data_IF_314804156010
#
_entry.id   IF_314804156010
#
_cell.length_a   1.000
_cell.length_b   1.000
_cell.length_c   1.000
_cell.angle_alpha   90.00
_cell.angle_beta   90.00
_cell.angle_gamma   90.00
#
_symmetry.space_group_name_H-M   'P 1'
#
loop_
_entity.id
_entity.type
_entity.pdbx_description
1 polymer ?
#
# COMPACT_ATOMS: atom_id res chain seq x y z
N UNK A 1 28.66 4.67 4.79
CA UNK A 1 27.36 4.81 5.73
C UNK A 1 26.84 3.59 6.14
N UNK A 2 26.79 3.67 8.01
CA UNK A 2 26.60 2.66 8.55
C UNK A 2 24.80 2.19 7.94
N UNK A 3 24.35 0.89 7.97
CA UNK A 3 23.17 0.34 7.92
C UNK A 3 22.42 0.67 9.16
N UNK A 4 21.78 1.51 9.37
CA UNK A 4 20.96 1.93 10.89
C UNK A 4 20.12 0.49 11.02
N UNK A 5 20.82 -0.42 11.92
CA UNK A 5 19.88 -1.55 12.68
C UNK A 5 18.59 -1.27 12.54
N UNK A 6 17.38 -1.47 11.95
CA UNK A 6 16.02 -1.32 12.47
C UNK A 6 15.65 -1.81 13.95
N UNK A 7 15.02 -0.28 14.58
CA UNK A 7 14.77 -0.73 15.98
C UNK A 7 14.31 -2.31 16.10
N UNK A 8 14.48 -2.96 17.65
CA UNK A 8 14.31 -3.94 17.23
C UNK A 8 12.68 -3.92 17.79
N UNK A 9 12.21 -3.47 18.08
CA UNK A 9 10.40 -2.86 18.65
C UNK A 9 9.50 -2.89 17.95
N UNK A 10 9.28 -2.41 16.86
CA UNK A 10 8.75 -2.04 15.72
C UNK A 10 7.80 -3.10 15.57
N UNK A 11 6.61 -3.22 16.07
CA UNK A 11 5.21 -4.04 16.04
C UNK A 11 5.33 -4.80 14.21
N UNK A 12 5.36 -5.68 14.22
CA UNK A 12 5.44 -6.20 12.94
C UNK A 12 4.74 -5.75 11.83
N UNK A 13 3.34 -5.17 12.11
CA UNK A 13 2.66 -5.07 11.18
C UNK A 13 3.07 -3.50 10.77
N UNK A 14 3.95 -2.72 11.22
CA UNK A 14 4.72 -1.48 11.18
C UNK A 14 5.49 -2.09 9.94
N UNK A 15 6.55 -3.25 10.18
CA UNK A 15 7.47 -3.94 9.51
C UNK A 15 6.73 -4.20 7.88
N UNK A 16 5.66 -4.43 8.07
CA UNK A 16 4.93 -4.91 6.50
C UNK A 16 4.61 -3.40 5.91
N UNK A 17 4.54 -2.04 6.61
CA UNK A 17 4.26 -1.15 5.33
C UNK A 17 5.94 -0.73 4.95
N UNK A 18 7.30 -1.15 5.23
CA UNK A 18 8.53 -0.55 5.31
C UNK A 18 9.09 -2.12 4.27
N UNK A 19 9.15 -3.25 4.51
CA UNK A 19 9.78 -4.12 4.04
C UNK A 19 9.30 -5.09 2.49
N UNK A 20 9.73 -4.10 1.71
CA UNK A 20 10.27 -4.69 0.36
C UNK A 20 11.36 -5.01 0.38
N UNK A 21 12.51 -5.48 0.72
CA UNK A 21 13.50 -5.76 0.44
C UNK A 21 13.94 -7.28 0.02
N UNK A 22 14.78 -6.80 -1.30
CA UNK A 22 15.09 -7.57 -2.20
C UNK A 22 16.17 -9.11 -1.65
N UNK A 23 16.30 -10.27 -2.06
CA UNK A 23 17.59 -10.84 -2.32
C UNK A 23 17.00 -11.98 -3.00
N UNK A 24 18.11 -11.52 -4.74
CA UNK A 24 18.05 -11.91 -5.77
C UNK A 24 18.95 -13.69 -5.55
N UNK A 25 18.04 -14.39 -5.87
CA UNK A 25 19.31 -15.59 -6.48
C UNK A 25 18.47 -16.39 -7.70
N UNK A 26 19.35 -16.52 -8.30
CA UNK A 26 19.12 -16.84 -9.53
C UNK A 26 19.24 -18.76 -10.01
N UNK A 27 18.49 -19.15 -10.26
CA UNK A 27 18.89 -20.87 -11.07
C UNK A 27 17.68 -21.19 -11.39
N UNK A 28 17.33 -21.53 -12.50
CA UNK A 28 17.89 -22.03 -13.50
C UNK A 28 16.66 -23.31 -14.26
N UNK A 29 16.76 -23.04 -15.64
CA UNK A 29 15.81 -23.40 -16.67
C UNK A 29 15.96 -25.41 -16.68
N UNK A 30 14.62 -25.43 -17.69
CA UNK A 30 14.36 -26.61 -18.11
C UNK A 30 12.74 -26.93 -18.76
N UNK A 31 12.48 -26.36 -20.08
CA UNK A 31 12.23 -27.07 -21.15
C UNK A 31 11.43 -28.39 -21.08
N UNK A 32 10.73 -27.87 -22.09
CA UNK A 32 9.87 -29.03 -23.12
C UNK A 32 8.83 -30.06 -22.52
N UNK A 33 7.40 -29.26 -22.98
CA UNK A 33 6.79 -30.15 -24.47
C UNK A 33 5.35 -29.83 -24.80
N UNK A 34 5.22 -29.82 -26.52
CA UNK A 34 4.53 -29.01 -27.26
C UNK A 34 3.53 -30.50 -27.18
N UNK A 35 2.41 -29.85 -27.14
CA UNK A 35 0.94 -30.88 -27.79
C UNK A 35 0.04 -29.44 -28.09
N UNK A 36 -0.21 -29.54 -29.03
CA UNK A 36 -1.17 -28.53 -30.34
C UNK A 36 -2.26 -29.04 -30.34
N UNK A 37 -3.39 -28.73 -29.85
CA UNK A 37 -4.96 -28.69 -29.57
C UNK A 37 -5.47 -27.60 -30.44
N UNK A 38 -6.34 -27.39 -31.21
CA UNK A 38 -7.04 -26.16 -31.75
C UNK A 38 -8.00 -26.20 -30.83
N UNK A 39 -7.94 -25.17 -29.38
CA UNK A 39 -9.41 -24.76 -29.11
C UNK A 39 -9.44 -23.12 -29.61
N UNK A 40 -10.84 -22.92 -30.24
CA UNK A 40 -11.50 -22.04 -30.86
C UNK A 40 -11.43 -21.02 -29.56
N UNK A 41 -10.95 -19.51 -29.37
CA UNK A 41 -11.01 -19.65 -28.36
C UNK A 41 -12.31 -18.35 -28.62
N UNK A 42 -13.20 -18.49 -27.96
CA UNK A 42 -14.14 -17.36 -28.33
C UNK A 42 -13.62 -15.77 -27.38
N UNK A 43 -13.16 -15.44 -27.86
CA UNK A 43 -12.80 -13.75 -27.31
C UNK A 43 -13.75 -13.26 -26.74
N UNK A 44 -13.72 -13.73 -24.83
CA UNK A 44 -15.04 -13.09 -24.39
C UNK A 44 -13.82 -11.84 -23.85
N UNK A 45 -15.11 -10.07 -23.89
CA UNK A 45 -14.21 -9.21 -23.74
C UNK A 45 -13.68 -9.40 -22.35
N UNK A 46 -12.19 -8.28 -22.21
CA UNK A 46 -11.26 -8.60 -21.30
C UNK A 46 -12.20 -7.64 -19.58
N UNK A 47 -13.23 -8.18 -19.18
CA UNK A 47 -13.48 -7.11 -17.65
C UNK A 47 -12.44 -6.77 -16.86
N UNK A 48 -11.47 -7.81 -16.65
CA UNK A 48 -10.03 -7.15 -16.06
C UNK A 48 -9.59 -6.19 -16.49
N UNK A 49 -9.17 -5.79 -17.44
CA UNK A 49 -8.62 -4.81 -18.27
C UNK A 49 -9.35 -3.58 -17.63
N UNK A 50 -10.71 -3.35 -17.95
CA UNK A 50 -11.77 -2.76 -17.92
C UNK A 50 -11.17 -1.95 -16.04
N UNK A 51 -11.18 -3.23 -14.96
CA UNK A 51 -11.59 -2.85 -13.59
C UNK A 51 -10.24 -2.07 -13.14
N UNK A 52 -8.90 -2.70 -13.75
CA UNK A 52 -7.89 -1.86 -13.77
C UNK A 52 -7.94 -0.28 -14.09
N UNK A 53 -7.92 -0.14 -15.57
CA UNK A 53 -8.06 1.49 -15.61
C UNK A 53 -9.55 2.49 -15.22
N UNK A 54 -10.85 1.87 -14.47
CA UNK A 54 -11.24 2.22 -13.43
C UNK A 54 -10.75 2.65 -12.60
N UNK A 55 -9.56 2.06 -11.72
CA UNK A 55 -8.79 2.01 -11.10
C UNK A 55 -8.05 3.14 -10.80
N UNK A 56 -7.19 3.26 -11.83
CA UNK A 56 -6.37 4.64 -11.97
C UNK A 56 -6.68 5.44 -12.03
N UNK A 57 -7.96 5.88 -13.25
CA UNK A 57 -8.76 6.72 -13.04
C UNK A 57 -9.14 6.99 -12.56
N UNK A 58 -10.01 6.36 -11.19
CA UNK A 58 -10.43 6.85 -9.96
C UNK A 58 -9.82 7.42 -8.75
N UNK A 59 -7.97 7.03 -8.74
CA UNK A 59 -7.30 7.30 -8.28
C UNK A 59 -6.34 8.58 -8.53
N UNK A 60 -6.18 9.19 -10.03
CA UNK A 60 -6.13 10.19 -10.86
C UNK A 60 -7.04 11.25 -10.75
N UNK A 61 -8.38 11.12 -10.42
CA UNK A 61 -9.30 12.15 -10.20
C UNK A 61 -8.83 12.48 -8.74
N UNK A 62 -9.09 11.67 -7.76
CA UNK A 62 -9.57 12.05 -6.49
C UNK A 62 -8.00 12.61 -6.14
N UNK A 63 -8.26 13.97 -5.31
CA UNK A 63 -7.04 14.91 -4.89
C UNK A 63 -6.44 14.64 -3.07
N UNK A 64 -7.95 14.77 -2.63
CA UNK A 64 -7.65 14.16 -0.79
C UNK A 64 -8.42 13.42 -0.83
N UNK A 65 -8.41 12.79 0.57
CA UNK A 65 -9.01 11.55 1.22
C UNK A 65 -8.98 11.97 2.58
N UNK A 66 -9.87 11.91 3.49
CA UNK A 66 -9.79 11.84 5.03
C UNK A 66 -10.81 10.61 5.35
N UNK A 67 -10.05 9.91 6.49
CA UNK A 67 -10.83 9.06 6.96
C UNK A 67 -10.51 8.34 8.10
N UNK A 68 -11.56 7.69 8.99
CA UNK A 68 -10.92 7.25 9.86
C UNK A 68 -10.63 5.07 9.35
N UNK A 69 -9.90 4.72 10.39
CA UNK A 69 -9.20 3.20 9.64
C UNK A 69 -8.99 2.20 10.78
N UNK A 70 -9.28 1.16 10.61
CA UNK A 70 -9.42 0.12 11.02
C UNK A 70 -8.36 -0.96 10.10
N UNK A 71 -7.12 -1.16 11.12
CA UNK A 71 -5.95 -2.31 10.47
C UNK A 71 -6.04 -3.59 11.40
N UNK A 72 -6.10 -4.66 10.65
CA UNK A 72 -6.03 -6.30 11.26
C UNK A 72 -5.27 -6.59 10.80
N UNK A 73 -3.86 -7.86 11.56
CA UNK A 73 -3.09 -8.53 10.88
C UNK A 73 -3.55 -9.80 10.89
N UNK A 74 -3.12 -10.63 9.97
CA UNK A 74 -2.95 -12.34 10.19
C UNK A 74 -2.66 -12.92 11.24
N UNK A 75 -1.13 -11.91 12.31
CA UNK A 75 -1.19 -12.76 13.55
C UNK A 75 -2.26 -12.35 14.65
N UNK A 76 -2.91 -11.60 14.71
CA UNK A 76 -4.25 -11.24 15.56
C UNK A 76 -4.00 -9.67 15.62
N UNK A 77 -2.64 -8.92 15.50
CA UNK A 77 -2.49 -7.59 15.96
C UNK A 77 -3.64 -6.73 15.28
N UNK A 78 -4.40 -5.73 15.48
CA UNK A 78 -5.45 -4.45 15.15
C UNK A 78 -5.18 -3.13 16.03
N UNK A 79 -5.24 -2.40 15.17
CA UNK A 79 -5.18 -1.19 15.29
C UNK A 79 -5.98 -0.20 14.79
N UNK A 80 -6.52 1.08 14.99
CA UNK A 80 -7.13 2.06 14.77
C UNK A 80 -6.49 3.78 14.42
N UNK A 81 -6.89 4.25 13.51
CA UNK A 81 -6.72 5.39 13.82
C UNK A 81 -7.07 6.43 12.78
N UNK A 82 -7.02 7.62 12.36
CA UNK A 82 -6.66 8.52 10.95
C UNK A 82 -5.91 8.59 9.83
N UNK A 83 -6.68 8.38 9.09
CA UNK A 83 -5.75 8.83 7.65
C UNK A 83 -5.95 10.47 7.05
N UNK A 84 -5.21 10.94 7.03
CA UNK A 84 -5.62 11.60 5.31
C UNK A 84 -4.55 12.16 4.59
N UNK A 85 -4.87 12.06 3.78
CA UNK A 85 -4.31 11.96 2.23
C UNK A 85 -4.24 13.14 1.31
N UNK A 86 -3.47 13.77 0.82
CA UNK A 86 -2.92 14.79 -0.68
C UNK A 86 -1.81 14.20 -1.39
N UNK A 87 -3.13 13.88 -2.96
CA UNK A 87 -1.99 13.31 -3.96
C UNK A 87 -1.33 14.97 -4.34
N UNK A 88 -0.04 15.06 -5.26
CA UNK A 88 0.87 13.55 -4.57
C UNK A 88 1.44 14.10 -3.53
N UNK A 89 1.97 12.60 -3.00
CA UNK A 89 3.53 12.74 -2.07
C UNK A 89 2.82 12.99 -0.51
N UNK A 90 1.75 13.42 -0.35
CA UNK A 90 1.18 13.73 1.41
C UNK A 90 0.53 13.02 1.44
N UNK A 91 1.00 12.14 2.57
CA UNK A 91 0.22 10.96 3.90
C UNK A 91 0.59 11.40 5.10
N UNK A 92 -0.67 11.16 5.92
CA UNK A 92 -0.45 11.28 7.49
C UNK A 92 -1.35 10.22 8.00
N UNK A 93 -0.74 8.91 8.40
CA UNK A 93 -1.67 7.82 9.44
C UNK A 93 -1.40 8.39 10.99
N UNK A 94 -2.54 8.20 11.48
CA UNK A 94 -2.36 8.90 12.72
C UNK A 94 -2.86 7.75 13.82
N UNK A 95 -1.92 6.51 14.29
CA UNK A 95 -2.60 5.50 15.15
C UNK A 95 -3.00 5.48 16.81
N UNK A 96 -4.16 5.03 17.34
CA UNK A 96 -4.52 5.09 18.34
C UNK A 96 -5.42 6.81 18.82
N UNK A 97 -5.05 6.90 19.94
CA UNK A 97 -6.19 7.93 20.54
C UNK A 97 -4.59 8.84 21.71
N UNK A 98 -4.35 9.79 21.07
CA UNK A 98 -3.27 10.51 21.22
C UNK A 98 -2.00 10.81 21.10
N UNK A 99 -1.67 10.15 19.39
CA UNK A 99 -0.66 10.95 18.80
C UNK A 99 0.44 9.36 18.76
N UNK A 100 0.36 8.44 19.41
CA UNK A 100 1.42 7.55 19.93
C UNK A 100 2.57 6.94 19.06
N UNK A 101 1.45 7.43 17.68
CA UNK A 101 2.51 6.18 16.42
C UNK A 101 1.73 7.84 15.05
N UNK A 102 3.15 8.11 14.48
CA UNK A 102 2.13 8.75 13.29
C UNK A 102 3.35 8.36 12.33
N UNK A 103 2.86 7.91 10.75
CA UNK A 103 3.81 7.42 9.85
C UNK A 103 3.13 9.16 8.71
N UNK A 104 4.12 9.72 8.32
CA UNK A 104 4.05 10.86 7.64
C UNK A 104 4.80 10.98 6.29
N UNK A 105 4.25 11.15 5.38
CA UNK A 105 5.02 11.13 4.01
C UNK A 105 5.40 12.58 3.50
N UNK A 106 6.69 12.75 2.86
CA UNK A 106 7.27 14.06 2.40
C UNK A 106 8.22 13.55 1.55
N UNK A 107 7.59 14.26 0.57
CA UNK A 107 8.49 13.73 -1.21
C UNK A 107 8.77 12.22 -1.20
N UNK A 108 9.84 12.33 -0.85
CA UNK A 108 10.66 10.48 -1.40
C UNK A 108 10.67 9.61 0.01
N UNK A 109 10.55 10.21 0.90
CA UNK A 109 10.56 9.91 2.37
C UNK A 109 9.00 9.78 3.40
N UNK A 110 9.05 8.67 3.76
CA UNK A 110 8.54 8.02 5.13
C UNK A 110 8.46 7.95 6.53
N UNK A 111 7.97 9.01 7.05
CA UNK A 111 8.76 9.22 8.09
C UNK A 111 8.00 8.45 9.34
N UNK A 112 8.47 7.69 10.06
CA UNK A 112 7.97 7.00 11.24
C UNK A 112 8.17 7.89 12.80
N UNK A 113 7.17 8.88 13.07
CA UNK A 113 6.77 9.43 14.32
C UNK A 113 6.34 8.74 15.66
N UNK A 114 7.30 9.05 16.25
CA UNK A 114 6.87 8.30 17.70
C UNK A 114 7.19 9.40 18.91
N UNK A 115 6.06 10.38 19.25
CA UNK A 115 5.88 11.42 20.14
C UNK A 115 6.43 11.24 21.85
N UNK A 116 6.39 9.99 22.02
CA UNK A 116 6.41 9.57 23.18
C UNK A 116 7.55 9.03 23.62
N UNK A 117 8.55 8.96 22.46
CA UNK A 117 9.88 8.32 22.69
C UNK A 117 10.90 9.78 21.96
N UNK A 118 10.20 10.32 21.63
CA UNK A 118 10.71 11.81 20.92
C UNK A 118 11.58 11.47 19.32
N UNK A 119 11.03 10.24 18.68
CA UNK A 119 12.10 9.42 17.82
C UNK A 119 11.15 9.20 16.63
N UNK A 120 11.95 10.42 15.15
CA UNK A 120 11.39 10.32 14.18
C UNK A 120 12.34 9.48 13.37
N UNK A 121 12.24 8.28 12.02
CA UNK A 121 13.04 7.51 11.91
C UNK A 121 12.41 7.57 10.18
N UNK A 122 13.17 7.59 9.48
CA UNK A 122 12.96 7.79 7.69
C UNK A 122 13.18 6.49 6.96
N UNK A 123 12.44 6.51 6.22
CA UNK A 123 12.72 5.26 5.47
C UNK A 123 12.15 5.87 4.09
N UNK A 124 12.81 5.18 2.51
CA UNK A 124 12.86 5.78 1.25
C UNK A 124 10.81 5.40 0.99
N UNK A 125 10.31 5.80 0.44
CA UNK A 125 8.90 5.41 0.44
C UNK A 125 8.68 5.22 -0.71
N UNK A 126 10.03 4.92 -1.75
CA UNK A 126 9.44 3.24 -3.00
C UNK A 126 10.11 2.52 -2.58
N UNK A 127 10.14 1.78 -1.20
CA UNK A 127 10.65 0.56 -0.95
C UNK A 127 9.23 0.36 -0.09
N UNK A 128 7.89 1.02 -0.40
CA UNK A 128 6.53 0.90 0.51
C UNK A 128 6.11 0.90 -0.74
N UNK A 129 4.32 -0.09 -0.35
CA UNK A 129 3.45 0.00 -1.42
C UNK A 129 3.01 1.21 -1.72
N UNK A 130 2.89 2.46 -0.81
CA UNK A 130 2.06 3.09 -0.65
C UNK A 130 2.64 4.29 -1.58
N UNK A 131 3.70 4.01 -2.07
CA UNK A 131 4.52 4.88 -3.52
C UNK A 131 3.47 4.62 -4.64
N UNK A 132 3.00 3.59 -4.67
CA UNK A 132 2.16 3.44 -5.87
C UNK A 132 1.01 4.49 -5.94
N UNK A 133 0.57 4.69 -4.56
CA UNK A 133 -1.17 5.37 -4.94
C UNK A 133 -0.80 6.82 -4.28
N UNK A 134 0.38 7.27 -4.09
CA UNK A 134 0.84 8.46 -3.67
C UNK A 134 1.02 9.46 -5.10
N UNK A 135 1.62 8.66 -5.92
CA UNK A 135 2.32 9.03 -7.52
C UNK A 135 1.51 10.16 -8.19
N UNK A 136 2.18 10.93 -8.52
CA UNK A 136 1.57 12.12 -9.43
C UNK A 136 0.71 11.64 -10.38
N UNK A 137 1.12 10.69 -10.80
CA UNK A 137 -0.15 9.97 -11.86
C UNK A 137 0.03 8.11 -11.47
N UNK A 138 -1.02 7.82 -10.63
CA UNK A 138 -0.94 6.31 -10.26
C UNK A 138 -1.24 5.76 -11.62
N UNK A 139 -0.56 4.92 -12.13
CA UNK A 139 -0.57 3.57 -12.42
C UNK A 139 -0.28 2.19 -11.72
N UNK A 140 -1.27 0.98 -11.59
CA UNK A 140 -1.23 -0.09 -11.24
C UNK A 140 -0.80 -1.52 -11.99
N UNK A 141 -0.46 -0.99 -13.85
CA UNK A 141 0.71 -1.65 -14.37
C UNK A 141 2.22 -1.34 -14.56
N UNK A 142 3.20 -1.92 -13.60
CA UNK A 142 4.16 -1.39 -13.64
C UNK A 142 5.05 -2.58 -14.11
N UNK A 143 6.27 -2.15 -14.75
CA UNK A 143 7.25 -2.81 -15.48
C UNK A 143 7.96 -3.76 -13.92
N UNK A 144 7.82 -5.22 -14.56
CA UNK A 144 8.59 -6.40 -13.23
C UNK A 144 7.79 -6.37 -12.32
N UNK A 145 6.42 -5.40 -12.31
CA UNK A 145 4.72 -6.43 -11.63
C UNK A 145 3.87 -7.12 -11.89
N UNK A 146 3.29 -8.03 -11.90
CA UNK A 146 2.01 -8.41 -12.27
C UNK A 146 0.88 -8.21 -11.20
N UNK A 147 -0.24 -7.27 -12.15
CA UNK A 147 -1.52 -7.19 -11.81
C UNK A 147 -2.91 -8.08 -12.50
N UNK A 148 -3.07 -8.39 -11.47
CA UNK A 148 -4.39 -9.48 -11.09
C UNK A 148 -5.46 -9.08 -10.86
N UNK A 149 -6.67 -9.25 -11.49
CA UNK A 149 -7.99 -8.80 -10.85
C UNK A 149 -8.46 -10.42 -10.10
N UNK A 150 -8.40 -10.53 -8.89
CA UNK A 150 -9.04 -11.29 -8.10
C UNK A 150 -10.34 -11.58 -8.29
N UNK A 151 -11.19 -12.75 -8.03
CA UNK A 151 -12.38 -13.18 -8.35
C UNK A 151 -13.25 -12.57 -7.31
N UNK A 152 -14.10 -11.46 -7.82
CA UNK A 152 -15.13 -10.74 -7.02
C UNK A 152 -15.82 -11.23 -5.92
N UNK A 153 -15.90 -10.54 -4.94
CA UNK A 153 -16.29 -11.01 -3.88
C UNK A 153 -17.83 -9.74 -3.99
N UNK A 154 -18.94 -10.02 -4.18
CA UNK A 154 -20.38 -9.32 -4.69
C UNK A 154 -19.95 -7.92 -4.02
N UNK A 155 -19.89 -6.99 -5.37
CA UNK A 155 -19.85 -5.51 -4.96
C UNK A 155 -18.79 -5.17 -4.72
N UNK A 156 -17.78 -5.92 -4.22
CA UNK A 156 -16.18 -5.48 -4.75
C UNK A 156 -15.31 -5.80 -5.33
N UNK A 157 -14.64 -4.68 -5.84
CA UNK A 157 -13.61 -5.32 -7.19
C UNK A 157 -12.14 -5.20 -6.38
N UNK A 158 -11.04 -6.50 -7.06
CA UNK A 158 -10.35 -6.51 -6.10
C UNK A 158 -9.01 -6.57 -7.08
N UNK A 159 -7.98 -5.74 -6.93
CA UNK A 159 -7.02 -5.70 -8.00
C UNK A 159 -5.76 -5.74 -7.08
N UNK A 160 -4.96 -6.92 -7.43
CA UNK A 160 -4.14 -7.35 -6.80
C UNK A 160 -2.37 -6.99 -7.46
N UNK A 161 -1.65 -6.29 -6.87
CA UNK A 161 -0.32 -6.04 -7.90
C UNK A 161 0.81 -6.35 -6.52
N UNK A 162 1.62 -7.15 -7.59
CA UNK A 162 3.32 -7.95 -6.95
C UNK A 162 3.81 -8.28 -8.03
N UNK A 163 5.30 -8.67 -7.74
CA UNK A 163 6.24 -9.03 -8.23
C UNK A 163 6.24 -11.01 -8.42
N UNK A 164 6.14 -11.27 -9.45
CA UNK A 164 5.94 -12.86 -9.59
C UNK A 164 7.36 -13.67 -9.99
N UNK A 165 7.87 -13.27 -8.66
CA UNK A 165 9.39 -13.84 -8.00
C UNK A 165 8.86 -15.43 -7.41
N UNK A 166 8.18 -15.86 -7.40
CA UNK A 166 7.99 -17.35 -6.86
C UNK A 166 7.12 -16.91 -5.42
N UNK A 167 8.00 -16.92 -4.62
CA UNK A 167 8.16 -16.58 -3.03
C UNK A 167 8.45 -15.33 -2.55
N UNK A 168 7.29 -15.17 -1.50
CA UNK A 168 7.26 -13.75 -0.71
C UNK A 168 7.66 -12.76 -1.14
N UNK A 169 7.34 -12.23 -1.91
CA UNK A 169 7.80 -10.57 -2.46
C UNK A 169 6.11 -9.82 -1.75
N UNK A 170 5.99 -8.92 -1.94
CA UNK A 170 4.87 -8.59 -1.05
C UNK A 170 4.07 -7.95 -2.42
N UNK A 171 3.07 -8.85 -1.75
CA UNK A 171 2.00 -8.08 -2.56
C UNK A 171 0.89 -7.13 -2.03
N UNK A 172 0.12 -6.05 -2.93
CA UNK A 172 -0.71 -5.28 -2.38
C UNK A 172 -1.84 -5.66 -3.02
N UNK A 173 -3.03 -5.57 -2.28
CA UNK A 173 -4.23 -5.50 -2.81
C UNK A 173 -5.08 -4.59 -2.77
N UNK A 174 -5.59 -3.96 -3.63
CA UNK A 174 -6.62 -2.69 -3.54
C UNK A 174 -8.21 -3.21 -3.54
N UNK A 175 -8.74 -2.95 -2.74
CA UNK A 175 -10.23 -3.14 -2.74
C UNK A 175 -11.16 -1.96 -3.19
N UNK A 176 -12.11 -2.11 -4.10
CA UNK A 176 -13.04 -1.12 -4.50
C UNK A 176 -14.23 -1.45 -4.52
N UNK A 177 -15.25 -0.51 -3.80
CA UNK A 177 -17.20 -1.19 -4.13
C UNK A 177 -17.03 -1.05 -5.63
N UNK A 178 -17.96 -1.78 -5.73
CA UNK A 178 -18.44 -1.65 -7.31
C UNK A 178 -19.34 -0.46 -7.96
N UNK A 179 -19.89 -0.10 -6.39
CA UNK A 179 -21.33 1.07 -7.49
C UNK A 179 -21.45 1.76 -5.77
N UNK A 180 -20.85 3.04 -5.26
CA UNK A 180 -20.83 3.66 -5.95
C UNK A 180 -18.87 3.24 -6.21
N UNK A 181 -18.18 3.03 -7.71
CA UNK A 181 -16.97 2.88 -7.34
C UNK A 181 -15.95 3.53 -6.39
N UNK A 182 -15.39 3.22 -5.71
CA UNK A 182 -14.68 4.14 -4.50
C UNK A 182 -13.78 3.01 -4.05
N UNK A 183 -12.47 3.88 -3.68
CA UNK A 183 -11.69 2.92 -2.68
C UNK A 183 -11.91 2.85 -1.29
N UNK A 184 -11.81 1.67 -0.87
CA UNK A 184 -12.52 1.34 0.60
C UNK A 184 -11.23 0.29 1.47
N UNK A 185 -10.14 -0.03 0.72
CA UNK A 185 -9.56 -1.18 1.61
C UNK A 185 -8.14 -1.08 0.91
N UNK A 186 -7.26 -1.58 1.58
CA UNK A 186 -6.10 -2.00 0.46
C UNK A 186 -5.27 -3.39 1.63
N UNK A 187 -4.69 -4.45 1.08
CA UNK A 187 -4.40 -5.44 1.92
C UNK A 187 -2.93 -5.94 1.81
N UNK A 188 -1.93 -6.02 2.19
CA UNK A 188 -0.27 -5.94 2.17
C UNK A 188 -0.27 -7.28 3.17
N UNK A 189 -0.05 -8.02 1.69
CA UNK A 189 0.94 -9.62 2.33
C UNK A 189 2.29 -9.33 2.10
N UNK A 190 3.10 -9.37 3.12
CA UNK A 190 4.70 -9.33 3.62
C UNK A 190 5.33 -10.40 3.09
N UNK A 191 7.05 -10.31 3.34
CA UNK A 191 7.76 -11.33 2.79
C UNK A 191 7.55 -12.52 4.10
N UNK A 192 7.24 -11.96 4.74
CA UNK A 192 6.47 -12.71 6.07
C UNK A 192 5.39 -13.99 6.18
N UNK A 193 4.61 -13.74 5.11
CA UNK A 193 3.48 -13.66 4.76
C UNK A 193 2.43 -13.53 5.86
N UNK A 194 2.84 -12.50 6.64
CA UNK A 194 1.95 -11.59 7.09
C UNK A 194 0.97 -10.53 6.56
N UNK A 195 -0.28 -11.16 6.33
CA UNK A 195 -1.22 -10.36 5.83
C UNK A 195 -1.95 -8.76 6.66
N UNK A 196 -1.57 -7.85 6.52
CA UNK A 196 -2.47 -6.87 6.95
C UNK A 196 -3.32 -6.08 6.05
N UNK A 197 -4.72 -5.89 7.12
CA UNK A 197 -5.13 -5.13 6.04
C UNK A 197 -5.66 -3.71 6.37
N UNK A 198 -5.88 -2.46 5.93
CA UNK A 198 -6.40 -1.30 6.21
C UNK A 198 -7.90 -0.91 5.76
N UNK A 199 -9.27 -0.94 6.69
CA UNK A 199 -10.46 -0.68 6.13
C UNK A 199 -10.71 0.69 6.52
N UNK A 200 -10.98 1.53 5.46
CA UNK A 200 -11.02 2.78 5.52
C UNK A 200 -12.77 2.84 5.93
N UNK A 201 -13.31 4.02 6.90
CA UNK A 201 -14.64 4.00 7.21
C UNK A 201 -14.86 5.77 7.25
N UNK A 202 -15.85 6.03 7.55
CA UNK A 202 -16.07 7.88 7.16
C UNK A 202 -15.01 8.37 6.31
N UNK A 203 -15.03 8.04 5.09
CA UNK A 203 -14.33 8.75 3.81
C UNK A 203 -15.21 9.69 3.65
N UNK A 204 -14.06 10.82 3.61
CA UNK A 204 -14.50 11.94 2.87
C UNK A 204 -13.38 12.43 1.72
N UNK A 205 -13.99 12.60 0.44
CA UNK A 205 -13.31 12.87 -0.69
C UNK A 205 -13.19 14.45 -1.37
N UNK A 206 -12.31 14.90 -1.54
CA UNK A 206 -11.72 15.91 -2.33
C UNK A 206 -11.95 17.34 -1.45
N UNK A 207 -11.99 17.08 0.24
CA UNK A 207 -11.77 18.30 0.74
C UNK A 207 -10.26 18.94 1.11
N UNK A 208 -10.28 20.00 1.30
CA UNK A 208 -8.85 20.85 1.42
C UNK A 208 -8.43 19.89 2.58
N UNK A 209 -6.84 19.77 2.23
CA UNK A 209 -6.20 19.46 3.79
C UNK A 209 -5.17 20.50 3.86
N UNK A 210 -5.11 21.59 4.61
CA UNK A 210 -3.69 21.94 4.53
C UNK A 210 -2.36 21.82 4.81
N UNK A 211 -1.75 22.43 4.42
CA UNK A 211 -0.45 21.54 4.75
C UNK A 211 0.33 21.68 5.89
N UNK A 212 -0.48 22.11 7.29
CA UNK A 212 0.25 22.11 8.41
C UNK A 212 -0.14 20.30 8.94
N UNK A 213 -1.54 19.82 8.15
CA UNK A 213 -1.64 18.23 8.64
C UNK A 213 -0.35 17.42 8.16
N UNK A 214 0.66 17.71 7.43
CA UNK A 214 1.42 16.68 6.70
C UNK A 214 2.91 17.37 7.16
N UNK A 215 2.68 17.98 8.16
CA UNK A 215 4.15 18.80 9.41
C UNK A 215 5.41 17.87 9.86
N UNK A 216 6.40 17.51 9.65
CA UNK A 216 6.81 17.06 10.80
C UNK A 216 7.20 17.62 12.15
N UNK A 217 7.06 16.87 13.00
CA UNK A 217 7.74 17.18 14.47
C UNK A 217 9.20 17.79 14.11
N UNK A 218 9.29 18.79 15.35
CA UNK A 218 10.87 19.01 15.77
C UNK A 218 11.22 18.95 17.01
N UNK A 219 11.83 17.79 17.23
CA UNK A 219 12.47 17.47 18.41
C UNK A 219 13.39 18.22 18.70
N UNK A 220 13.78 19.28 19.31
CA UNK A 220 15.06 19.60 19.69
C UNK A 220 15.83 18.68 20.63
N UNK A 221 17.21 18.37 20.62
CA UNK A 221 18.47 17.51 21.18
C UNK A 221 18.18 18.47 22.29
N UNK A 222 17.70 18.17 23.29
CA UNK A 222 17.86 18.86 24.62
C UNK A 222 19.39 19.04 25.21
N UNK A 223 19.77 20.24 24.96
CA UNK A 223 20.92 20.56 25.52
C UNK A 223 20.94 21.20 27.17
#
# INVERSE_FOLDING_TARGET
MPITLLPKNLPSWIMTVIMIRERITVFGSRVMFLVSLPIMLLSMPSTANDDVTRAETWFNKIRTISADFVQVASDGTSAEGKLVFRRPSSMKITYGKGDVLQLITSSVWLHVDRPDERLLTSYPISETPLSLILADKVSLRLDGYETRILPSISGIVRIQIGKDDGEGAGRLTLEFSEKPFRFRRWIVLDAASIETSVTLQNIVYDNPIANEAFRLPEYSDGN
#
